data_IF_952032572973
#
_entry.id   IF_952032572973
#
_cell.length_a   1.000
_cell.length_b   1.000
_cell.length_c   1.000
_cell.angle_alpha   90.00
_cell.angle_beta   90.00
_cell.angle_gamma   90.00
#
_symmetry.space_group_name_H-M   'P 1'
#
loop_
_entity.id
_entity.type
_entity.pdbx_description
1 polymer ?
#
# COMPACT_ATOMS: atom_id res chain seq x y z
N UNK A 1 -3.81 -12.27 -6.10
CA UNK A 1 -4.60 -11.09 -5.76
C UNK A 1 -4.67 -9.86 -6.50
N UNK A 2 -5.73 -9.41 -7.57
CA UNK A 2 -5.75 -8.77 -8.47
C UNK A 2 -5.87 -7.11 -7.19
N UNK A 3 -5.09 -5.68 -7.89
CA UNK A 3 -5.42 -4.60 -7.67
C UNK A 3 -6.79 -4.43 -7.49
N UNK A 4 -7.50 -3.50 -6.74
CA UNK A 4 -9.17 -3.03 -6.60
C UNK A 4 -9.16 -3.13 -8.12
N UNK A 5 -8.85 -3.57 -9.25
CA UNK A 5 -9.80 -3.43 -10.51
C UNK A 5 -10.79 -3.98 -10.53
N UNK A 6 -11.66 -3.06 -10.30
CA UNK A 6 -13.07 -3.20 -10.69
C UNK A 6 -13.46 -4.38 -11.03
N UNK A 7 -13.88 -5.77 -9.93
CA UNK A 7 -14.95 -6.74 -10.55
C UNK A 7 -14.97 -6.84 -11.82
N UNK A 8 -13.96 -6.97 -12.85
CA UNK A 8 -14.35 -6.90 -14.14
C UNK A 8 -15.48 -7.22 -15.01
N UNK A 9 -16.68 -7.53 -14.23
CA UNK A 9 -17.68 -8.41 -15.07
C UNK A 9 -18.42 -7.42 -15.38
N UNK A 10 -18.89 -6.13 -15.62
CA UNK A 10 -19.48 -5.10 -15.85
C UNK A 10 -19.45 -3.62 -16.37
N UNK A 11 -17.98 -3.04 -16.10
CA UNK A 11 -17.83 -1.84 -16.57
C UNK A 11 -17.39 -1.60 -17.64
N UNK A 12 -17.72 -2.26 -18.96
CA UNK A 12 -17.34 -1.42 -20.40
C UNK A 12 -18.09 -0.40 -20.27
N UNK A 13 -17.38 1.25 -20.20
CA UNK A 13 -17.87 2.18 -20.85
C UNK A 13 -18.27 1.99 -22.33
N UNK A 14 -19.65 2.27 -22.34
CA UNK A 14 -20.15 2.66 -23.53
C UNK A 14 -19.70 4.06 -24.24
N UNK A 15 -19.10 3.97 -25.60
CA UNK A 15 -18.96 5.25 -26.04
C UNK A 15 -20.24 6.01 -26.84
N UNK A 16 -20.49 6.81 -26.42
CA UNK A 16 -21.12 7.74 -26.66
C UNK A 16 -20.66 9.17 -27.46
N UNK A 17 -20.71 9.25 -28.65
CA UNK A 17 -20.35 10.39 -29.22
C UNK A 17 -18.30 10.49 -28.73
N UNK A 18 -18.34 11.75 -28.13
CA UNK A 18 -17.13 12.09 -27.55
C UNK A 18 -17.31 12.33 -26.15
N UNK A 19 -17.59 11.19 -25.64
CA UNK A 19 -18.08 10.68 -24.28
C UNK A 19 -17.82 8.88 -24.21
N UNK A 20 -17.98 8.51 -22.74
CA UNK A 20 -17.88 7.32 -22.04
C UNK A 20 -18.80 7.65 -20.65
N UNK A 21 -19.62 6.56 -21.16
CA UNK A 21 -20.35 6.67 -20.17
C UNK A 21 -19.97 5.21 -19.32
N UNK A 22 -19.78 5.46 -18.07
CA UNK A 22 -19.32 4.33 -16.65
C UNK A 22 -19.97 4.12 -15.98
N UNK A 23 -20.37 2.33 -15.86
CA UNK A 23 -21.27 1.49 -14.52
C UNK A 23 -20.26 1.29 -14.28
N UNK A 24 -20.37 0.85 -12.59
CA UNK A 24 -19.65 -0.01 -11.72
C UNK A 24 -19.32 0.59 -10.49
N UNK A 25 -19.34 0.11 -9.65
CA UNK A 25 -17.87 0.07 -8.28
C UNK A 25 -16.75 0.02 -8.01
N UNK A 26 -15.96 0.92 -7.47
CA UNK A 26 -14.48 0.88 -6.64
C UNK A 26 -14.49 0.84 -5.59
N UNK A 27 -14.09 0.04 -4.71
CA UNK A 27 -14.04 -0.19 -3.24
C UNK A 27 -12.77 -0.10 -2.56
N UNK A 28 -12.69 0.42 -1.55
CA UNK A 28 -11.24 0.65 -0.86
C UNK A 28 -10.54 1.40 -1.41
N UNK A 29 -11.36 2.70 -2.17
CA UNK A 29 -10.63 3.70 -2.25
C UNK A 29 -10.42 5.04 -1.58
N UNK A 30 -8.94 5.09 -1.10
CA UNK A 30 -8.32 6.29 -0.48
C UNK A 30 -8.90 7.65 -0.79
N UNK A 31 -8.84 8.54 0.04
CA UNK A 31 -9.60 9.95 0.27
C UNK A 31 -10.75 9.78 -0.64
N UNK A 32 -11.61 8.78 -0.66
CA UNK A 32 -12.65 8.28 -1.65
C UNK A 32 -14.02 9.63 -1.28
N UNK A 33 -13.88 10.34 0.41
CA UNK A 33 -15.19 10.78 1.05
C UNK A 33 -14.50 12.25 0.46
N UNK A 34 -13.03 12.80 0.67
CA UNK A 34 -12.66 14.23 0.25
C UNK A 34 -12.04 14.06 -0.97
N UNK A 35 -11.13 13.39 -1.30
CA UNK A 35 -11.11 13.86 -2.59
C UNK A 35 -11.67 14.06 -3.89
N UNK A 36 -11.29 14.95 -4.89
CA UNK A 36 -12.14 15.61 -5.96
C UNK A 36 -11.77 14.86 -7.46
N UNK A 37 -10.89 14.34 -7.51
CA UNK A 37 -10.01 14.08 -8.78
C UNK A 37 -9.43 12.55 -7.69
N UNK A 38 -9.94 11.53 -9.18
CA UNK A 38 -9.34 10.69 -9.33
C UNK A 38 -8.82 9.72 -10.58
N UNK A 39 -7.65 9.08 -10.48
CA UNK A 39 -7.25 7.81 -11.53
C UNK A 39 -8.44 6.61 -11.73
N UNK A 40 -8.76 7.09 -12.37
CA UNK A 40 -10.49 5.67 -12.67
C UNK A 40 -9.90 4.36 -14.22
N UNK A 41 -9.54 3.37 -13.46
CA UNK A 41 -9.12 2.65 -14.14
C UNK A 41 -10.48 1.60 -14.75
N UNK A 42 -10.81 1.70 -16.14
CA UNK A 42 -12.12 1.15 -16.50
C UNK A 42 -11.46 -0.03 -17.47
N UNK A 43 -12.37 -0.59 -17.94
CA UNK A 43 -12.33 -1.86 -19.34
C UNK A 43 -13.38 -1.73 -20.62
N UNK A 44 -12.50 -0.56 -21.47
CA UNK A 44 -12.77 -0.12 -22.56
C UNK A 44 -12.89 -0.77 -23.52
N UNK A 45 -12.40 -2.15 -23.60
CA UNK A 45 -12.33 -3.46 -24.20
C UNK A 45 -12.20 -4.15 -23.95
N UNK A 46 -13.59 -4.99 -23.66
CA UNK A 46 -13.84 -6.43 -23.10
C UNK A 46 -13.85 -7.26 -23.91
N UNK A 47 -13.15 -7.39 -25.23
CA UNK A 47 -12.91 -8.53 -26.43
C UNK A 47 -11.26 -8.46 -26.49
N UNK A 48 -10.70 -7.21 -25.27
CA UNK A 48 -9.39 -7.62 -25.96
C UNK A 48 -8.31 -8.57 -25.10
N UNK A 49 -7.87 -9.15 -25.88
CA UNK A 49 -6.88 -10.61 -25.79
C UNK A 49 -5.28 -9.83 -25.85
N UNK A 50 -4.23 -9.94 -24.54
CA UNK A 50 -4.91 -10.17 -23.20
C UNK A 50 -5.85 -9.05 -22.85
N UNK A 51 -6.23 -9.56 -21.55
CA UNK A 51 -7.64 -8.49 -21.01
C UNK A 51 -6.75 -7.31 -20.72
N UNK A 52 -5.65 -7.29 -20.23
CA UNK A 52 -5.13 -6.01 -19.68
C UNK A 52 -4.90 -4.76 -20.39
N UNK A 53 -4.96 -5.33 -22.19
CA UNK A 53 -4.57 -4.61 -23.29
C UNK A 53 -6.33 -3.57 -23.44
N UNK A 54 -7.22 -3.81 -22.75
CA UNK A 54 -8.36 -3.30 -23.01
C UNK A 54 -8.68 -2.41 -21.90
N UNK A 55 -7.92 -2.24 -21.06
CA UNK A 55 -7.82 -1.23 -19.84
C UNK A 55 -7.22 0.33 -20.40
N UNK A 56 -8.33 1.47 -19.67
CA UNK A 56 -8.20 2.65 -19.81
C UNK A 56 -8.20 3.50 -18.69
N UNK A 57 -7.43 4.45 -18.25
CA UNK A 57 -7.51 5.65 -17.40
C UNK A 57 -7.84 6.50 -17.75
N UNK A 58 -8.89 6.50 -16.98
CA UNK A 58 -9.42 8.34 -16.92
C UNK A 58 -9.21 9.38 -15.57
N UNK A 59 -9.39 10.71 -15.98
CA UNK A 59 -9.14 11.66 -15.01
C UNK A 59 -10.70 12.05 -14.23
N UNK A 60 -11.40 10.97 -13.67
CA UNK A 60 -12.65 11.25 -13.19
C UNK A 60 -12.32 12.19 -11.91
N UNK A 61 -13.60 13.06 -11.87
CA UNK A 61 -13.77 13.78 -11.11
C UNK A 61 -15.50 13.72 -10.34
N UNK A 62 -15.67 14.32 -9.30
CA UNK A 62 -16.80 14.04 -8.98
C UNK A 62 -18.35 14.89 -9.52
N UNK A 63 -19.23 14.65 -9.76
CA UNK A 63 -20.78 14.99 -10.38
C UNK A 63 -21.53 14.19 -10.68
N UNK A 64 -22.35 14.43 -11.76
CA UNK A 64 -23.41 13.23 -12.26
C UNK A 64 -23.41 12.22 -12.16
N UNK A 65 -23.95 10.98 -12.06
CA UNK A 65 -23.52 9.90 -12.04
C UNK A 65 -22.09 9.19 -11.00
N UNK A 66 -21.89 10.06 -10.51
CA UNK A 66 -20.65 9.64 -9.22
C UNK A 66 -21.19 10.25 -8.16
N UNK A 67 -21.21 8.44 -6.90
CA UNK A 67 -21.42 8.45 -6.16
C UNK A 67 -20.94 8.13 -4.90
N UNK A 68 -20.28 8.77 -3.76
CA UNK A 68 -19.80 8.32 -2.34
C UNK A 68 -21.10 7.11 -1.74
N UNK A 69 -21.00 6.10 -1.91
CA UNK A 69 -21.80 5.10 -1.56
C UNK A 69 -21.38 4.60 0.10
N UNK A 70 -20.43 4.65 0.41
CA UNK A 70 -20.32 3.89 1.98
C UNK A 70 -18.42 4.25 2.73
N UNK A 71 -18.39 4.77 3.73
CA UNK A 71 -17.45 4.78 4.22
C UNK A 71 -16.86 3.66 4.63
N UNK A 72 -15.89 2.96 4.44
CA UNK A 72 -15.62 1.48 5.10
C UNK A 72 -14.39 2.62 6.58
N UNK A 73 -14.76 1.81 7.27
CA UNK A 73 -13.95 1.34 8.57
C UNK A 73 -13.25 0.18 8.92
N UNK A 74 -12.17 0.67 9.72
CA UNK A 74 -10.87 -0.16 9.27
C UNK A 74 -9.80 -0.16 11.00
N UNK A 75 -9.33 -1.02 11.02
CA UNK A 75 -8.40 -1.33 11.99
C UNK A 75 -7.67 -0.20 12.59
N UNK A 76 -6.90 0.40 11.53
CA UNK A 76 -6.01 1.35 11.39
C UNK A 76 -6.08 2.13 9.88
N UNK A 77 -5.42 3.15 10.44
CA UNK A 77 -4.92 4.20 9.34
C UNK A 77 -6.25 5.44 9.67
N UNK A 78 -6.16 5.69 11.05
CA UNK A 78 -7.93 6.40 10.84
C UNK A 78 -8.04 7.35 10.42
N UNK A 79 -6.72 8.30 10.14
CA UNK A 79 -6.61 10.24 9.76
C UNK A 79 -6.97 9.91 7.87
N UNK A 80 -6.87 8.71 7.24
CA UNK A 80 -7.29 8.98 5.79
C UNK A 80 -8.31 8.23 5.46
N UNK A 81 -9.55 8.91 5.10
CA UNK A 81 -10.88 7.77 4.82
C UNK A 81 -10.58 6.94 3.64
N UNK A 82 -11.45 5.94 3.85
CA UNK A 82 -11.30 5.01 2.52
C UNK A 82 -13.14 4.61 2.40
N UNK A 83 -13.27 4.80 1.00
CA UNK A 83 -14.81 4.49 0.77
C UNK A 83 -14.98 3.56 -0.33
N UNK A 84 -16.26 3.58 -0.66
CA UNK A 84 -16.66 2.91 -1.80
C UNK A 84 -17.52 4.38 -2.37
N UNK A 85 -17.27 3.71 -4.16
CA UNK A 85 -17.53 4.76 -4.94
C UNK A 85 -18.19 4.07 -6.18
N UNK A 86 -19.32 4.36 -6.67
CA UNK A 86 -20.38 3.90 -7.52
C UNK A 86 -20.53 4.85 -8.93
N UNK A 87 -20.76 4.37 -10.07
CA UNK A 87 -20.73 5.14 -11.23
C UNK A 87 -21.90 4.53 -11.80
N UNK A 88 -22.97 5.54 -11.66
CA UNK A 88 -24.27 4.68 -12.90
C UNK A 88 -24.25 6.15 -13.95
N UNK A 89 -24.01 5.51 -14.67
CA UNK A 89 -24.55 6.59 -16.27
C UNK A 89 -23.25 7.94 -16.25
N UNK A 90 -21.97 7.95 -15.14
CA UNK A 90 -21.46 8.25 -14.85
C UNK A 90 -20.82 8.72 -16.47
N UNK A 91 -20.77 10.28 -17.39
CA UNK A 91 -20.55 10.41 -18.60
C UNK A 91 -18.78 11.25 -18.01
N UNK A 92 -17.95 10.72 -18.58
CA UNK A 92 -16.83 11.43 -18.75
C UNK A 92 -16.17 11.84 -20.33
N UNK A 93 -16.10 12.92 -20.39
CA UNK A 93 -15.28 13.45 -22.01
C UNK A 93 -13.78 12.60 -22.19
N UNK A 94 -14.03 12.36 -23.37
CA UNK A 94 -12.57 11.69 -23.98
C UNK A 94 -11.21 12.36 -23.58
N UNK A 95 -11.53 13.71 -23.41
CA UNK A 95 -10.15 14.42 -23.08
C UNK A 95 -9.80 14.29 -21.56
N UNK A 96 -10.40 13.50 -20.86
CA UNK A 96 -9.98 13.07 -19.68
C UNK A 96 -9.02 11.72 -19.90
N UNK A 97 -9.16 10.49 -20.65
CA UNK A 97 -8.45 10.01 -21.02
C UNK A 97 -6.86 10.21 -20.90
N UNK A 98 -5.84 9.21 -20.19
CA UNK A 98 -4.96 9.66 -19.37
C UNK A 98 -3.93 8.94 -20.76
N UNK A 99 -3.15 9.54 -21.29
CA UNK A 99 -2.18 9.52 -22.50
C UNK A 99 -3.28 9.35 -23.67
N UNK A 100 -4.39 10.14 -23.89
CA UNK A 100 -5.35 10.02 -24.91
C UNK A 100 -4.85 8.92 -26.37
N UNK A 101 -4.56 7.39 -25.61
CA UNK A 101 -5.00 6.41 -26.30
C UNK A 101 -5.53 5.23 -25.56
N UNK A 102 -6.90 4.76 -25.66
CA UNK A 102 -7.33 3.43 -25.24
C UNK A 102 -5.89 1.90 -24.59
N UNK A 103 -6.66 1.48 -23.78
CA UNK A 103 -5.68 0.15 -23.81
C UNK A 103 -4.53 0.58 -22.99
N UNK A 104 -3.91 1.22 -22.84
CA UNK A 104 -2.45 1.78 -21.95
C UNK A 104 -3.16 1.82 -20.42
N UNK A 105 -4.42 2.04 -19.99
CA UNK A 105 -4.93 2.22 -18.50
C UNK A 105 -4.29 1.38 -17.94
N UNK A 106 -3.74 -0.40 -18.00
CA UNK A 106 -2.91 -1.10 -17.22
C UNK A 106 -1.40 -0.52 -17.07
N UNK A 107 -0.60 -0.11 -18.18
CA UNK A 107 0.65 0.21 -18.24
C UNK A 107 0.84 1.32 -17.69
N UNK A 108 -0.23 2.75 -17.90
CA UNK A 108 -0.44 3.70 -16.70
C UNK A 108 -0.39 3.37 -15.09
N UNK A 109 -1.27 2.62 -15.28
CA UNK A 109 -1.39 2.34 -13.60
C UNK A 109 -0.25 1.31 -12.68
N UNK A 110 0.12 0.36 -13.51
CA UNK A 110 1.50 -0.09 -13.12
C UNK A 110 3.14 0.40 -12.85
N UNK A 111 2.94 1.72 -14.03
CA UNK A 111 4.29 2.43 -13.79
C UNK A 111 4.24 3.18 -12.73
N UNK A 112 3.26 3.68 -12.23
CA UNK A 112 3.31 4.30 -10.82
C UNK A 112 3.29 3.22 -9.34
N UNK A 113 2.89 2.04 -9.79
CA UNK A 113 3.42 0.80 -8.71
C UNK A 113 4.72 0.54 -7.99
N UNK A 114 5.69 0.71 -8.89
CA UNK A 114 7.35 0.82 -8.51
C UNK A 114 7.42 1.66 -7.02
N UNK A 115 6.67 3.22 -7.51
CA UNK A 115 7.27 4.12 -6.76
C UNK A 115 6.03 4.07 -5.38
N UNK A 116 5.15 3.23 -5.95
CA UNK A 116 3.96 2.92 -4.75
C UNK A 116 4.56 2.38 -3.76
N UNK A 117 5.14 0.96 -4.01
CA UNK A 117 5.91 -0.08 -3.33
C UNK A 117 7.11 0.61 -2.69
N UNK A 118 8.05 1.56 -3.08
CA UNK A 118 8.97 1.87 -2.44
C UNK A 118 8.14 3.21 -1.36
N UNK A 119 7.23 3.83 -1.47
CA UNK A 119 6.85 4.66 -0.55
C UNK A 119 6.22 3.86 0.48
N UNK A 120 5.81 2.86 0.56
CA UNK A 120 5.07 1.68 1.30
C UNK A 120 6.28 1.12 2.26
N UNK A 121 6.93 1.12 1.69
CA UNK A 121 8.41 0.12 2.25
C UNK A 121 9.33 1.83 3.02
N UNK A 122 9.21 2.69 2.61
CA UNK A 122 9.78 3.73 3.28
C UNK A 122 8.53 4.16 4.57
N UNK A 123 7.47 3.64 4.73
CA UNK A 123 6.33 4.75 5.54
C UNK A 123 6.53 2.86 6.42
N UNK A 124 6.78 1.56 5.79
CA UNK A 124 7.08 0.48 7.34
C UNK A 124 8.11 0.83 7.79
N UNK A 125 9.22 1.35 7.31
CA UNK A 125 10.88 1.74 7.99
C UNK A 125 10.14 2.69 9.12
N UNK A 126 9.40 3.72 8.72
CA UNK A 126 8.66 4.99 9.42
C UNK A 126 8.23 4.26 11.12
N UNK A 127 7.49 3.01 10.88
CA UNK A 127 6.59 2.53 11.65
C UNK A 127 7.53 1.73 12.87
N UNK A 128 8.74 0.59 12.04
CA UNK A 128 9.30 0.26 12.47
C UNK A 128 10.33 0.53 13.50
N UNK A 129 10.66 1.86 12.93
CA UNK A 129 12.12 2.74 13.81
C UNK A 129 10.98 3.48 14.46
N UNK A 130 9.77 4.26 14.51
CA UNK A 130 9.02 4.40 15.64
C UNK A 130 8.82 3.64 17.05
N UNK A 131 8.55 2.63 16.43
CA UNK A 131 7.92 1.17 17.02
C UNK A 131 9.22 0.60 18.41
N UNK A 132 10.53 0.98 17.61
CA UNK A 132 12.28 0.67 18.07
C UNK A 132 11.96 1.71 18.98
N UNK A 133 12.34 3.25 18.81
CA UNK A 133 12.49 4.07 19.56
C UNK A 133 11.84 4.04 21.16
N UNK A 134 10.41 4.21 20.14
CA UNK A 134 8.89 4.26 21.67
C UNK A 134 9.58 2.87 23.02
N UNK A 135 9.96 1.61 22.19
CA UNK A 135 9.81 0.26 23.23
C UNK A 135 12.10 0.72 24.05
N UNK A 136 12.81 1.45 23.43
CA UNK A 136 13.80 1.68 23.64
C UNK A 136 14.14 2.97 25.30
N UNK A 137 13.03 3.61 24.68
CA UNK A 137 12.60 4.97 25.87
C UNK A 137 11.91 4.31 27.21
N UNK A 138 10.72 3.16 26.71
CA UNK A 138 10.10 2.59 27.66
C UNK A 138 10.53 1.94 28.64
N UNK A 139 11.85 0.79 27.41
CA UNK A 139 12.69 -0.26 28.29
C UNK A 139 13.79 0.08 29.81
N UNK A 140 13.87 1.85 29.51
CA UNK A 140 14.87 2.33 30.16
C UNK A 140 14.22 2.94 31.54
N UNK A 141 13.00 2.95 31.55
CA UNK A 141 12.37 4.06 32.77
C UNK A 141 11.46 3.01 33.26
N UNK A 142 10.89 2.16 32.75
CA UNK A 142 9.63 0.97 33.40
C UNK A 142 10.91 0.15 34.05
N UNK A 143 10.38 -0.52 35.50
CA UNK A 143 11.31 -1.38 36.70
C UNK A 143 10.59 -2.16 36.87
N UNK A 144 11.21 -3.71 36.59
CA UNK A 144 10.65 -5.15 37.21
C UNK A 144 12.11 -5.54 38.19
N UNK A 145 11.79 -6.07 39.23
CA UNK A 145 12.75 -6.89 39.91
C UNK A 145 13.87 -5.99 40.18
N UNK A 146 13.17 -4.92 41.08
CA UNK A 146 14.19 -4.12 41.21
C UNK A 146 15.43 -3.43 39.91
N UNK A 147 15.13 -3.68 39.25
CA UNK A 147 15.66 -2.73 37.96
C UNK A 147 15.32 -2.55 36.71
N UNK A 148 15.76 -1.71 35.66
CA UNK A 148 15.04 -1.24 34.88
C UNK A 148 14.70 -2.86 33.49
N UNK A 149 13.87 -2.81 32.87
CA UNK A 149 13.35 -3.60 32.29
C UNK A 149 14.51 -3.82 30.55
N UNK A 150 15.72 -2.88 30.39
CA UNK A 150 15.94 -2.55 29.63
C UNK A 150 17.23 -3.46 29.59
N UNK A 151 17.98 -3.94 31.21
CA UNK A 151 19.14 -4.45 31.71
C UNK A 151 18.76 -5.98 31.87
N UNK A 152 17.54 -6.80 31.60
CA UNK A 152 16.81 -8.19 31.09
C UNK A 152 17.40 -8.71 29.66
N UNK A 153 18.13 -9.39 29.56
CA UNK A 153 18.56 -10.71 28.34
C UNK A 153 17.47 -10.42 27.25
N UNK A 154 16.17 -11.26 28.07
CA UNK A 154 15.23 -10.98 27.30
C UNK A 154 14.77 -10.00 26.11
N UNK A 155 14.44 -8.67 27.48
CA UNK A 155 14.42 -7.09 26.29
C UNK A 155 16.08 -6.33 25.55
N UNK A 156 16.78 -6.86 26.05
CA UNK A 156 17.57 -6.87 24.92
C UNK A 156 17.88 -7.44 24.35
N UNK A 157 17.70 -8.85 23.87
CA UNK A 157 17.27 -9.68 22.37
C UNK A 157 16.13 -8.87 21.43
N UNK A 158 15.05 -8.08 22.19
CA UNK A 158 14.10 -8.18 21.20
C UNK A 158 14.64 -6.71 20.57
N UNK A 159 15.34 -6.27 21.75
CA UNK A 159 15.51 -4.36 20.95
C UNK A 159 16.44 -4.65 20.09
N UNK A 160 17.86 -5.53 20.12
CA UNK A 160 18.62 -6.05 19.49
C UNK A 160 17.94 -6.22 17.81
N UNK A 161 17.15 -7.58 17.52
CA UNK A 161 16.35 -7.84 16.64
C UNK A 161 15.11 -6.86 16.19
N UNK A 162 14.67 -5.90 16.24
CA UNK A 162 14.03 -4.52 15.92
C UNK A 162 15.00 -3.97 15.64
N UNK A 163 15.87 -3.26 16.05
CA UNK A 163 17.39 -2.57 15.63
C UNK A 163 17.59 -2.87 14.05
N UNK A 164 17.77 -4.30 13.78
CA UNK A 164 18.56 -5.25 12.94
C UNK A 164 17.36 -5.29 11.54
N UNK A 165 16.21 -5.27 11.83
CA UNK A 165 15.24 -5.62 11.09
C UNK A 165 15.32 -3.87 10.83
N UNK A 166 15.27 -3.41 11.34
CA UNK A 166 14.70 -1.69 10.93
C UNK A 166 16.08 -1.15 9.88
N UNK A 167 17.35 -1.87 10.14
CA UNK A 167 17.91 -1.42 9.54
C UNK A 167 18.37 -2.02 8.06
N UNK A 168 17.63 -3.33 8.38
CA UNK A 168 17.72 -4.36 6.68
C UNK A 168 16.36 -3.48 5.44
N UNK A 169 15.18 -3.29 6.71
CA UNK A 169 14.18 -2.43 5.74
C UNK A 169 15.13 -1.21 5.13
N UNK A 170 15.70 -0.44 5.86
CA UNK A 170 15.70 0.50 5.26
C UNK A 170 16.70 1.09 3.98
N UNK A 171 17.92 -0.53 4.28
CA UNK A 171 19.42 -0.87 2.78
C UNK A 171 18.07 -0.93 1.94
N UNK A 172 17.50 -1.51 2.35
CA UNK A 172 16.33 -2.40 1.00
C UNK A 172 15.43 -1.04 0.47
N UNK A 173 14.95 -0.61 0.86
CA UNK A 173 14.29 0.90 0.63
C UNK A 173 15.16 1.89 -0.19
N UNK A 174 16.16 2.09 0.36
CA UNK A 174 17.28 3.09 -0.43
C UNK A 174 18.04 2.70 -1.31
N UNK A 175 18.22 1.29 -1.35
CA UNK A 175 18.10 0.47 -2.30
C UNK A 175 17.31 0.48 -3.81
N UNK A 176 16.33 0.21 -3.36
CA UNK A 176 15.04 0.35 -4.52
C UNK A 176 14.94 1.71 -4.94
N UNK A 177 15.14 2.65 -4.21
CA UNK A 177 14.95 4.42 -4.63
C UNK A 177 16.08 4.52 -5.27
N UNK A 178 17.26 4.30 -4.89
CA UNK A 178 18.22 4.75 -5.38
C UNK A 178 18.44 3.87 -7.29
N UNK A 179 18.11 2.89 -7.40
CA UNK A 179 17.72 2.31 -8.86
C UNK A 179 16.48 3.32 -9.64
N UNK A 180 15.44 3.49 -8.78
CA UNK A 180 14.30 4.29 -9.53
C UNK A 180 14.87 5.42 -9.79
N UNK A 181 15.42 6.27 -9.04
CA UNK A 181 16.09 7.42 -9.41
C UNK A 181 16.89 7.39 -10.78
N UNK A 182 17.75 6.57 -11.00
CA UNK A 182 18.34 6.49 -11.86
C UNK A 182 17.64 6.03 -13.23
N UNK A 183 16.30 6.13 -13.21
CA UNK A 183 15.22 5.74 -14.42
C UNK A 183 15.39 4.45 -15.19
N UNK A 184 16.24 3.35 -13.99
CA UNK A 184 16.40 1.59 -14.17
C UNK A 184 15.08 1.18 -13.52
N UNK A 185 14.82 0.11 -14.23
CA UNK A 185 13.52 -0.82 -13.72
C UNK A 185 13.69 -1.75 -12.80
N UNK A 186 13.34 -1.47 -11.46
CA UNK A 186 13.23 -2.12 -9.94
C UNK A 186 11.99 -2.71 -9.76
N UNK A 187 11.38 -3.33 -10.27
CA UNK A 187 10.09 -3.90 -9.89
C UNK A 187 10.37 -5.27 -9.08
N UNK A 188 11.73 -6.29 -8.88
CA UNK A 188 12.18 -6.80 -7.91
C UNK A 188 12.41 -6.19 -6.40
N UNK A 189 13.60 -5.34 -6.93
CA UNK A 189 14.48 -4.34 -5.64
C UNK A 189 12.89 -3.71 -4.81
N UNK A 190 11.73 -2.93 -5.17
CA UNK A 190 10.98 -2.32 -5.21
C UNK A 190 10.08 -3.27 -4.15
N UNK A 191 9.90 -4.36 -4.78
CA UNK A 191 8.94 -5.36 -4.39
C UNK A 191 9.79 -6.31 -3.07
N UNK A 192 11.39 -6.71 -2.68
CA UNK A 192 11.96 -6.77 -2.13
C UNK A 192 12.01 -6.00 -0.79
N UNK A 193 12.02 -4.35 -0.92
CA UNK A 193 12.12 -3.26 -0.44
C UNK A 193 10.53 -3.32 0.61
N UNK A 194 9.84 -3.34 -0.57
CA UNK A 194 8.08 -3.28 0.55
C UNK A 194 7.93 -4.70 1.35
N UNK A 195 7.77 -5.82 0.75
CA UNK A 195 7.75 -6.86 1.38
C UNK A 195 8.57 -7.07 2.67
N UNK A 196 10.04 -6.53 2.53
CA UNK A 196 11.02 -6.57 4.03
C UNK A 196 10.42 -5.63 5.17
N UNK A 197 10.39 -4.15 4.19
CA UNK A 197 9.76 -3.22 5.34
C UNK A 197 8.88 -3.72 5.97
N UNK A 198 7.40 -4.18 5.38
CA UNK A 198 5.81 -4.06 6.45
C UNK A 198 6.15 -5.06 6.66
N UNK A 199 6.76 -6.34 7.01
CA UNK A 199 6.71 -7.11 7.65
C UNK A 199 7.86 -6.51 8.85
N UNK A 200 8.79 -5.99 8.98
CA UNK A 200 9.67 -5.67 9.70
C UNK A 200 8.90 -4.75 10.33
N UNK A 201 8.16 -3.70 10.20
CA UNK A 201 6.77 -2.82 10.74
C UNK A 201 5.88 -3.54 11.36
N UNK A 202 5.39 -4.59 10.98
CA UNK A 202 4.53 -5.15 11.91
C UNK A 202 5.25 -6.42 13.18
N UNK A 203 6.10 -6.45 12.56
CA UNK A 203 6.98 -6.92 14.00
C UNK A 203 7.37 -6.36 15.01
N UNK A 204 8.09 -5.23 14.65
CA UNK A 204 8.85 -4.25 15.50
C UNK A 204 7.27 -3.73 16.30
N UNK A 205 6.27 -3.43 15.42
CA UNK A 205 5.12 -2.79 16.52
C UNK A 205 4.71 -3.84 17.34
N UNK A 206 4.81 -5.18 17.07
CA UNK A 206 4.12 -6.46 18.02
C UNK A 206 5.15 -6.41 19.30
N UNK A 207 6.28 -6.54 19.05
CA UNK A 207 7.37 -6.44 20.08
C UNK A 207 7.10 -5.39 20.99
N UNK A 208 6.74 -3.67 20.42
CA UNK A 208 7.05 -2.79 21.02
C UNK A 208 5.70 -2.85 21.90
N UNK A 209 4.79 -3.38 21.50
CA UNK A 209 3.47 -3.75 22.28
C UNK A 209 3.68 -4.33 23.76
N UNK A 210 4.41 -5.66 23.41
CA UNK A 210 4.95 -6.48 24.26
C UNK A 210 5.90 -5.98 25.10
N UNK A 211 6.69 -5.24 24.88
CA UNK A 211 7.90 -4.62 25.57
C UNK A 211 6.87 -3.75 26.77
N UNK A 212 6.06 -3.33 26.32
CA UNK A 212 4.97 -1.77 27.39
C UNK A 212 3.93 -3.00 27.93
N UNK A 213 3.70 -4.47 28.03
CA UNK A 213 2.88 -4.86 28.59
C UNK A 213 1.37 -4.39 28.51
N UNK A 214 0.86 -4.53 29.69
CA UNK A 214 -0.52 -3.76 29.72
C UNK A 214 -0.29 -2.70 29.26
N UNK A 215 0.60 -1.89 29.34
CA UNK A 215 0.47 -0.12 28.67
C UNK A 215 0.47 0.08 27.18
N UNK A 216 0.96 -1.74 26.80
CA UNK A 216 0.80 -1.54 25.04
C UNK A 216 -0.58 -1.89 24.68
N UNK A 217 -1.14 -2.01 25.61
CA UNK A 217 -2.94 -2.66 24.89
C UNK A 217 -3.26 -1.22 25.63
N UNK A 218 -2.74 0.08 26.14
CA UNK A 218 -3.72 0.99 26.28
C UNK A 218 -3.83 1.91 25.80
N UNK A 219 -4.59 2.83 25.26
CA UNK A 219 -4.44 3.90 24.41
C UNK A 219 -4.07 5.15 24.95
N UNK A 220 -3.11 5.19 26.21
CA UNK A 220 -2.25 5.76 26.82
C UNK A 220 -0.91 6.04 26.56
N UNK A 221 -0.52 4.98 25.50
CA UNK A 221 0.83 5.03 24.31
C UNK A 221 0.30 4.98 22.84
N UNK A 222 1.22 5.09 22.80
CA UNK A 222 0.66 5.18 20.66
C UNK A 222 0.84 3.54 20.05
N UNK A 223 2.22 2.98 21.26
CA UNK A 223 2.22 2.00 20.70
C UNK A 223 0.91 0.84 20.10
N UNK A 224 0.11 0.70 20.70
CA UNK A 224 -0.97 0.36 20.03
C UNK A 224 -1.97 0.49 18.68
N UNK A 225 -1.30 2.11 18.19
CA UNK A 225 -1.64 2.44 16.95
C UNK A 225 -0.85 1.98 15.84
N UNK A 226 0.50 1.61 16.16
CA UNK A 226 1.57 0.84 15.24
C UNK A 226 1.34 -0.31 15.13
N UNK A 227 0.87 -0.95 15.98
CA UNK A 227 0.53 -2.56 16.09
C UNK A 227 -1.27 -2.44 15.55
N UNK A 228 -2.11 -1.36 15.00
CA UNK A 228 -2.89 -1.40 14.23
C UNK A 228 -2.80 -0.79 12.96
N UNK A 229 -1.90 0.11 12.97
CA UNK A 229 -1.07 0.39 11.55
C UNK A 229 -0.38 -0.10 10.38
N UNK A 230 0.23 -1.30 11.32
CA UNK A 230 1.33 -1.81 10.15
C UNK A 230 1.06 -2.61 9.28
N UNK A 231 -0.62 -3.50 9.61
CA UNK A 231 -1.16 -4.48 8.75
C UNK A 231 -1.37 -4.01 7.31
N UNK A 232 -1.60 -2.86 7.42
CA UNK A 232 -1.99 -1.76 6.08
C UNK A 232 -0.46 -2.37 4.92
N UNK A 233 0.03 -1.87 5.95
CA UNK A 233 1.79 -2.04 4.64
C UNK A 233 1.96 -3.23 4.11
N UNK A 234 1.90 -4.26 4.88
CA UNK A 234 1.81 -5.82 4.55
C UNK A 234 0.54 -6.04 3.16
N UNK A 235 -0.56 -5.18 3.37
CA UNK A 235 -1.93 -5.61 1.57
C UNK A 235 -2.06 -4.16 1.04
N UNK A 236 -1.14 -3.05 1.41
CA UNK A 236 -1.39 -2.15 0.18
C UNK A 236 -0.66 -2.31 -0.79
N UNK A 237 -0.87 -1.88 -1.90
CA UNK A 237 0.41 -1.73 -3.39
C UNK A 237 0.78 -3.05 -3.52
N UNK A 238 -0.30 -4.34 -3.49
CA UNK A 238 -0.20 -5.13 -3.75
C UNK A 238 0.67 -6.21 -2.63
N UNK A 239 -0.52 -7.10 -2.44
CA UNK A 239 0.33 -7.79 -1.09
C UNK A 239 1.38 -8.50 -1.00
N UNK A 240 2.06 -8.91 0.22
CA UNK A 240 3.16 -9.29 0.22
C UNK A 240 3.54 -10.66 -0.34
N UNK A 241 2.45 -11.62 -0.87
CA UNK A 241 2.35 -12.60 -1.48
C UNK A 241 2.53 -12.01 -2.89
N UNK A 242 1.89 -11.12 -3.39
CA UNK A 242 2.18 -10.63 -4.90
C UNK A 242 3.57 -10.38 -4.69
N UNK A 243 4.03 -9.45 -4.05
CA UNK A 243 5.36 -9.21 -4.27
C UNK A 243 6.66 -10.19 -4.42
N UNK A 244 6.61 -11.43 -3.17
CA UNK A 244 6.73 -12.66 -3.15
C UNK A 244 6.97 -13.01 -4.65
N UNK A 245 5.56 -13.53 -5.34
CA UNK A 245 5.33 -13.77 -6.82
C UNK A 245 5.96 -13.16 -7.85
N UNK A 246 6.37 -11.94 -7.62
CA UNK A 246 6.80 -10.65 -8.69
C UNK A 246 8.16 -10.92 -8.31
N UNK A 247 9.18 -11.14 -7.12
CA UNK A 247 10.52 -11.13 -6.82
C UNK A 247 10.61 -12.34 -7.73
N UNK A 248 9.93 -13.49 -7.17
CA UNK A 248 10.41 -15.00 -8.08
C UNK A 248 10.86 -15.08 -9.38
N UNK A 249 9.56 -14.27 -10.09
CA UNK A 249 9.83 -14.12 -11.64
C UNK A 249 10.63 -13.45 -12.57
N UNK A 250 11.02 -12.39 -11.32
CA UNK A 250 11.91 -11.51 -12.22
C UNK A 250 13.50 -11.81 -12.04
N UNK A 251 13.73 -13.10 -10.43
CA UNK A 251 14.86 -13.73 -10.71
C UNK A 251 15.21 -14.88 -11.44
N UNK A 252 13.71 -15.47 -11.79
CA UNK A 252 13.98 -16.23 -13.21
C UNK A 252 14.40 -15.88 -14.39
N UNK A 253 13.68 -14.74 -14.21
CA UNK A 253 14.02 -13.47 -15.59
C UNK A 253 15.38 -13.48 -16.09
N UNK A 254 16.36 -12.97 -14.70
CA UNK A 254 17.50 -12.35 -14.92
C UNK A 254 18.47 -13.70 -14.95
N UNK A 255 17.85 -15.13 -14.48
CA UNK A 255 19.26 -16.06 -14.87
C UNK A 255 18.46 -17.27 -15.36
N UNK A 256 18.16 -17.15 -17.03
CA UNK A 256 17.95 -18.32 -17.49
C UNK A 256 18.87 -19.03 -17.30
N UNK A 257 18.19 -20.56 -17.27
CA UNK A 257 19.07 -21.40 -17.93
C UNK A 257 19.60 -21.97 -19.22
#
# INVERSE_FOLDING_TARGET
>A
MRAPICKASKCAPKKDGDHYIINGTKTWISNGIHGTCFALLVKTDASADPAHKGMSCFIAEKGPGFTVSKKLEKLGYKGIDSAELIFQDYRIHASKLIGAKEGRGMQTALGGLELGRINVAARGCGIAGAALMDAVKYAQVRHTFGKPIAEHQAIQLKLGEMATRLQAARLLTYDAARIYDKGERCDMEAGMAKYFASEAALENATECLRIHGGYGYSKEYHVERYYRDAPLMCIGEGTNEMQRIIIARQMIARHPA
#
